data_IF_394370343368
#
_entry.id   IF_394370343368
#
_cell.length_a   1.000
_cell.length_b   1.000
_cell.length_c   1.000
_cell.angle_alpha   90.00
_cell.angle_beta   90.00
_cell.angle_gamma   90.00
#
_symmetry.space_group_name_H-M   'P 1'
#
loop_
_entity.id
_entity.type
_entity.pdbx_description
1 polymer ?
#
# COMPACT_ATOMS: atom_id res chain seq x y z
N UNK A 1 -6.68 11.46 8.82
CA UNK A 1 -6.45 10.51 10.10
C UNK A 1 -6.52 9.06 9.52
N UNK A 2 -6.30 8.19 10.03
CA UNK A 2 -5.74 6.46 9.58
C UNK A 2 -7.07 6.15 10.36
N UNK A 3 -7.59 4.86 9.68
CA UNK A 3 -8.62 4.33 10.52
C UNK A 3 -8.60 3.34 11.92
N UNK A 4 -9.14 2.93 12.56
CA UNK A 4 -8.59 1.62 13.12
C UNK A 4 -8.44 0.69 12.65
N UNK A 5 -7.59 0.25 14.05
CA UNK A 5 -6.93 -1.00 13.27
C UNK A 5 -8.08 -2.17 13.00
N UNK A 6 -9.62 -2.05 13.57
CA UNK A 6 -10.35 -3.30 13.48
C UNK A 6 -10.80 -2.33 11.99
N UNK A 7 -11.40 -1.20 11.49
CA UNK A 7 -11.61 -1.41 10.34
C UNK A 7 -10.90 -1.88 9.22
N UNK A 8 -9.34 -1.69 9.40
CA UNK A 8 -8.11 -2.56 8.22
C UNK A 8 -8.47 -3.74 8.43
N UNK A 9 -8.56 -3.91 9.80
CA UNK A 9 -8.66 -6.01 9.38
C UNK A 9 -9.94 -6.59 9.23
N UNK A 10 -11.14 -5.81 8.68
CA UNK A 10 -12.25 -6.11 8.20
C UNK A 10 -12.00 -6.67 6.54
N UNK A 11 -10.88 -5.95 5.56
CA UNK A 11 -10.90 -5.71 4.28
C UNK A 11 -9.71 -7.20 4.39
N UNK A 12 -9.31 -7.77 5.16
CA UNK A 12 -8.93 -8.91 5.37
C UNK A 12 -9.23 -10.26 5.83
N UNK A 13 -8.76 -11.34 5.31
CA UNK A 13 -9.34 -12.29 5.99
C UNK A 13 -8.36 -12.88 7.04
N UNK A 14 -9.47 -12.70 8.27
CA UNK A 14 -8.57 -13.06 9.30
C UNK A 14 -7.60 -14.22 9.32
N UNK A 15 -6.39 -13.89 10.15
CA UNK A 15 -5.37 -14.48 9.89
C UNK A 15 -4.31 -15.46 9.26
N UNK A 16 -4.76 -14.78 7.98
CA UNK A 16 -4.19 -15.38 6.62
C UNK A 16 -3.03 -15.01 6.24
N UNK A 17 -2.06 -14.74 5.54
CA UNK A 17 -0.49 -14.37 4.71
C UNK A 17 -0.64 -13.19 4.40
N UNK A 18 -2.17 -13.07 3.57
CA UNK A 18 -2.18 -11.84 3.38
C UNK A 18 -2.62 -10.63 4.59
N UNK A 19 -2.76 -10.72 5.53
CA UNK A 19 -3.09 -9.86 6.66
C UNK A 19 -2.36 -9.71 7.52
N UNK A 20 -1.51 -10.54 7.36
CA UNK A 20 -0.06 -10.38 8.23
C UNK A 20 0.82 -9.59 7.37
N UNK A 21 1.00 -9.77 6.24
CA UNK A 21 1.43 -8.67 5.91
C UNK A 21 1.06 -7.34 4.74
N UNK A 22 -0.17 -7.29 4.88
CA UNK A 22 -1.05 -6.15 4.47
C UNK A 22 -0.85 -5.23 6.09
N UNK A 23 -0.99 -5.83 7.46
CA UNK A 23 -0.81 -5.30 8.80
C UNK A 23 0.85 -4.66 9.19
N UNK A 24 1.66 -5.51 8.27
CA UNK A 24 3.33 -5.00 8.42
C UNK A 24 3.29 -3.79 7.50
N UNK A 25 2.69 -3.91 6.28
CA UNK A 25 2.48 -2.60 5.00
C UNK A 25 2.25 -1.50 5.56
N UNK A 26 1.19 -1.45 6.45
CA UNK A 26 0.07 -0.85 7.29
C UNK A 26 0.83 0.25 7.97
N UNK A 27 1.91 -0.59 8.76
CA UNK A 27 2.97 0.14 9.97
C UNK A 27 3.82 0.82 9.04
N UNK A 28 4.55 0.45 7.78
CA UNK A 28 5.71 1.10 7.29
C UNK A 28 4.99 2.20 5.96
N UNK A 29 3.84 2.39 5.84
CA UNK A 29 3.22 3.69 5.76
C UNK A 29 2.61 5.00 6.54
N UNK A 30 2.62 4.32 7.73
CA UNK A 30 1.76 5.14 9.24
C UNK A 30 3.29 5.69 9.36
N UNK A 31 4.61 4.83 9.45
CA UNK A 31 6.19 5.18 9.91
C UNK A 31 6.66 6.12 8.59
N UNK A 32 6.49 6.41 7.33
CA UNK A 32 6.13 6.99 6.70
C UNK A 32 5.87 8.27 5.93
N UNK A 33 4.42 8.28 6.30
CA UNK A 33 3.75 9.58 6.07
C UNK A 33 3.28 9.97 7.23
N UNK A 34 3.50 11.41 7.55
CA UNK A 34 2.18 12.64 7.87
C UNK A 34 1.07 12.89 8.08
N UNK A 35 -0.24 12.95 8.60
CA UNK A 35 -1.01 13.78 7.80
C UNK A 35 -1.85 13.69 6.94
N UNK A 36 -1.68 11.82 6.58
CA UNK A 36 -2.64 11.38 5.84
C UNK A 36 -3.51 10.62 6.29
N UNK A 37 -4.77 10.27 5.44
CA UNK A 37 -6.30 9.80 5.47
C UNK A 37 -5.91 8.38 5.39
N UNK A 38 -6.58 7.30 5.92
CA UNK A 38 -6.84 6.18 4.90
C UNK A 38 -8.35 5.98 4.99
N UNK A 39 -8.55 5.22 3.51
CA UNK A 39 -10.11 5.34 3.77
C UNK A 39 -9.87 3.56 3.10
N UNK A 40 -11.11 3.03 3.44
CA UNK A 40 -11.40 1.86 2.69
C UNK A 40 -12.50 1.66 1.62
N UNK A 41 -11.66 1.22 0.51
CA UNK A 41 -12.74 1.52 -0.89
C UNK A 41 -13.13 -0.02 -1.66
N UNK A 42 -13.95 0.22 -2.31
CA UNK A 42 -14.88 -1.18 -2.51
C UNK A 42 -14.86 -2.01 -1.34
N UNK A 43 -15.50 -1.73 -0.39
CA UNK A 43 -15.79 -2.80 0.61
C UNK A 43 -15.49 -4.27 0.48
N UNK A 44 -16.25 -5.11 1.06
CA UNK A 44 -15.94 -6.71 1.19
C UNK A 44 -15.39 -7.45 -0.25
N UNK A 45 -15.70 -6.71 -1.18
CA UNK A 45 -15.32 -7.07 -2.64
C UNK A 45 -14.02 -6.60 -2.89
N UNK A 46 -13.72 -5.32 -3.22
CA UNK A 46 -12.34 -4.83 -3.73
C UNK A 46 -11.08 -5.08 -2.17
N UNK A 47 -11.49 -4.85 -1.17
CA UNK A 47 -10.45 -5.31 -0.12
C UNK A 47 -9.30 -4.11 -0.34
N UNK A 48 -9.64 -3.22 -0.54
CA UNK A 48 -8.15 -1.91 -0.47
C UNK A 48 -8.49 -0.67 0.53
N UNK A 49 -7.57 -0.54 1.35
CA UNK A 49 -7.04 0.57 1.93
C UNK A 49 -6.43 1.17 0.80
N UNK A 50 -6.64 2.49 0.81
CA UNK A 50 -6.64 3.91 0.19
C UNK A 50 -5.56 4.97 1.49
N UNK A 51 -4.52 5.06 0.79
CA UNK A 51 -3.60 6.57 1.86
C UNK A 51 -3.46 7.87 1.04
N UNK A 52 -4.20 9.03 1.44
CA UNK A 52 -4.35 9.78 0.84
C UNK A 52 -3.59 11.38 1.59
N UNK A 53 -3.32 11.99 0.94
CA UNK A 53 -2.33 13.37 1.62
C UNK A 53 -3.19 14.62 1.28
N UNK A 54 -4.07 15.59 2.06
CA UNK A 54 -4.75 16.69 2.10
C UNK A 54 -5.78 16.35 1.33
N UNK A 55 -6.58 15.48 1.51
CA UNK A 55 -7.41 14.89 0.94
C UNK A 55 -7.61 13.64 0.16
N UNK A 56 -9.25 12.95 0.06
CA UNK A 56 -9.15 11.42 -1.03
C UNK A 56 -8.35 11.58 -2.72
N UNK A 57 -8.27 13.06 -3.23
CA UNK A 57 -7.77 13.20 -4.62
C UNK A 57 -6.30 13.11 -4.73
N UNK A 58 -5.88 13.00 -4.00
CA UNK A 58 -4.14 12.71 -3.63
C UNK A 58 -3.38 11.78 -2.93
N UNK A 59 -3.98 10.49 -3.83
CA UNK A 59 -3.56 9.08 -3.36
C UNK A 59 -2.41 8.94 -3.91
N UNK A 60 -1.36 8.63 -2.36
CA UNK A 60 -0.10 8.01 -2.13
C UNK A 60 0.23 6.49 -2.28
N UNK A 61 -0.58 6.02 -1.73
CA UNK A 61 -0.40 5.07 -1.79
C UNK A 61 -1.57 3.44 -1.39
N UNK A 62 -2.06 2.14 -2.31
CA UNK A 62 -2.65 1.69 -1.57
C UNK A 62 -2.66 0.22 -0.94
N UNK A 63 -3.18 -0.65 -0.14
CA UNK A 63 -2.94 -1.84 0.48
C UNK A 63 -3.67 -2.77 -0.15
N UNK A 64 -3.73 -4.01 -0.89
CA UNK A 64 -5.16 -5.02 -1.02
C UNK A 64 -4.89 -6.45 -0.80
N UNK A 65 -5.50 -7.23 -0.66
CA UNK A 65 -6.08 -8.60 -0.29
C UNK A 65 -5.57 -8.85 -1.76
N UNK A 66 -4.75 -9.64 -2.05
CA UNK A 66 -5.02 -10.21 -3.35
C UNK A 66 -5.39 -11.35 -3.13
N UNK A 67 -5.47 -12.42 -4.48
CA UNK A 67 -6.47 -13.73 -4.98
C UNK A 67 -4.88 -14.74 -4.12
N UNK A 68 -5.10 -16.18 -3.62
CA UNK A 68 -4.47 -16.85 -3.61
C UNK A 68 -3.49 -16.56 -1.96
N UNK A 69 -4.10 -15.64 -1.01
CA UNK A 69 -3.85 -15.33 0.09
C UNK A 69 -2.33 -14.21 -0.24
N UNK A 70 -2.29 -13.45 -0.94
CA UNK A 70 -1.20 -12.46 -1.41
C UNK A 70 -1.89 -10.86 -1.15
N UNK A 71 -0.77 -10.29 -1.04
CA UNK A 71 -0.75 -8.67 -0.26
C UNK A 71 -0.30 -7.65 -1.47
N UNK A 72 -1.09 -7.18 -2.16
CA UNK A 72 -0.48 -5.71 -2.84
C UNK A 72 -0.28 -4.32 -2.40
N UNK A 73 0.84 -4.03 -2.44
CA UNK A 73 1.14 -2.69 -2.50
C UNK A 73 0.83 -1.64 -3.41
N UNK A 74 -0.01 -0.58 -3.82
CA UNK A 74 0.17 0.14 -5.17
C UNK A 74 0.15 1.62 -4.70
N UNK A 75 1.70 2.26 -5.42
CA UNK A 75 1.93 3.51 -5.47
C UNK A 75 1.50 4.03 -6.58
N UNK A 76 1.53 5.69 -6.21
CA UNK A 76 1.41 6.61 -7.21
C UNK A 76 2.31 7.74 -7.54
N UNK A 77 1.88 8.50 -8.23
CA UNK A 77 3.11 9.42 -8.46
C UNK A 77 4.49 9.33 -8.93
N UNK A 78 4.72 7.72 -9.54
CA UNK A 78 5.74 7.77 -10.06
C UNK A 78 5.61 7.58 -11.45
N UNK A 79 6.56 7.90 -12.36
CA UNK A 79 6.64 8.04 -13.61
C UNK A 79 7.02 6.84 -13.92
N UNK A 80 8.96 6.33 -13.44
CA UNK A 80 9.59 5.40 -13.48
C UNK A 80 9.83 4.92 -12.78
N UNK A 81 9.96 3.20 -12.83
CA UNK A 81 10.57 2.91 -10.83
C UNK A 81 11.14 1.58 -11.54
N UNK A 82 12.62 1.60 -11.04
CA UNK A 82 13.24 0.45 -11.56
C UNK A 82 14.05 0.28 -9.98
N UNK A 83 14.06 -0.94 -9.65
CA UNK A 83 14.86 -1.69 -8.48
C UNK A 83 15.11 -2.94 -8.37
N UNK A 84 15.77 -3.19 -7.58
CA UNK A 84 16.81 -4.60 -7.91
C UNK A 84 16.36 -5.53 -7.58
N UNK A 85 15.14 -5.45 -6.20
CA UNK A 85 14.34 -6.35 -5.61
C UNK A 85 13.04 -6.68 -5.35
N UNK A 86 12.92 -5.49 -6.76
CA UNK A 86 11.12 -5.19 -6.35
C UNK A 86 10.73 -5.36 -7.75
N UNK A 87 9.82 -6.15 -7.86
CA UNK A 87 9.16 -6.48 -9.06
C UNK A 87 8.16 -5.84 -9.07
N UNK A 88 7.93 -4.71 -9.86
CA UNK A 88 6.76 -3.70 -10.21
C UNK A 88 5.91 -4.58 -11.53
N UNK A 89 4.48 -4.66 -11.60
CA UNK A 89 3.50 -4.62 -12.22
C UNK A 89 2.70 -3.09 -12.46
N UNK A 90 2.12 -3.38 -13.73
CA UNK A 90 1.20 -2.14 -14.15
C UNK A 90 1.93 -1.12 -14.75
N UNK A 91 1.00 0.11 -15.52
CA UNK A 91 1.71 0.92 -16.77
C UNK A 91 0.80 1.97 -16.25
N UNK A 92 1.66 3.06 -17.30
CA UNK A 92 0.97 4.68 -16.75
C UNK A 92 0.82 4.98 -15.64
N UNK A 93 0.44 6.35 -15.90
CA UNK A 93 0.44 7.52 -14.64
C UNK A 93 -0.47 7.14 -13.47
N UNK A 94 -1.04 5.93 -12.96
CA UNK A 94 -2.25 5.83 -12.23
C UNK A 94 -1.54 5.48 -10.98
N UNK A 95 -1.35 3.84 -11.46
CA UNK A 95 -0.18 3.38 -10.32
C UNK A 95 0.28 2.06 -10.66
N UNK A 96 1.73 1.91 -10.21
CA UNK A 96 2.53 0.47 -10.23
C UNK A 96 2.08 -0.11 -8.69
N UNK A 97 1.95 -1.55 -8.75
CA UNK A 97 2.02 -2.26 -7.82
C UNK A 97 3.27 -3.44 -7.60
N UNK A 98 3.86 -3.73 -6.50
CA UNK A 98 4.58 -5.08 -6.18
C UNK A 98 3.23 -6.39 -5.75
N UNK A 99 3.24 -7.53 -6.02
CA UNK A 99 2.69 -8.28 -5.22
C UNK A 99 3.51 -8.96 -4.04
N UNK A 100 3.08 -9.32 -3.25
CA UNK A 100 3.85 -10.25 -2.05
C UNK A 100 3.12 -11.79 -1.95
N UNK A 101 3.41 -12.26 -1.63
CA UNK A 101 3.12 -14.28 -1.38
C UNK A 101 3.29 -14.30 -0.12
N UNK A 102 4.61 -13.70 0.37
CA UNK A 102 5.23 -14.10 1.44
C UNK A 102 5.41 -13.36 2.45
N UNK A 103 5.42 -13.02 4.01
CA UNK A 103 6.17 -11.69 4.63
C UNK A 103 7.79 -11.50 3.97
N UNK A 104 8.35 -12.33 4.40
CA UNK A 104 9.78 -12.28 4.11
C UNK A 104 10.47 -11.61 3.06
N UNK A 105 9.06 -11.64 1.86
CA UNK A 105 9.36 -10.23 0.48
C UNK A 105 9.39 -8.89 0.86
N UNK A 106 8.88 -8.58 2.17
CA UNK A 106 8.93 -6.92 2.23
C UNK A 106 10.16 -6.58 3.24
N UNK A 107 10.87 -5.99 2.22
CA UNK A 107 11.54 -5.08 3.28
C UNK A 107 11.42 -4.32 3.84
N UNK A 108 11.94 -3.84 4.84
CA UNK A 108 11.50 -2.60 5.93
C UNK A 108 12.26 -1.55 4.86
N UNK A 109 13.68 -1.92 4.61
CA UNK A 109 14.52 -0.79 3.51
C UNK A 109 14.12 -0.48 2.11
N UNK A 110 13.38 -1.44 1.83
CA UNK A 110 13.24 -1.82 0.05
C UNK A 110 11.66 -0.67 -0.01
N UNK A 111 10.33 -0.89 1.12
CA UNK A 111 9.21 -0.18 0.73
C UNK A 111 9.44 1.28 0.95
N UNK A 112 10.71 1.12 2.50
CA UNK A 112 11.09 2.77 2.88
C UNK A 112 11.66 3.34 2.14
N UNK A 113 12.85 2.89 1.05
CA UNK A 113 13.11 3.83 -0.32
C UNK A 113 11.73 3.85 -1.07
N UNK A 114 10.76 2.96 -1.27
CA UNK A 114 9.74 3.13 -2.34
C UNK A 114 8.64 4.25 -1.89
N UNK A 115 8.26 4.46 -0.88
CA UNK A 115 7.69 5.83 0.08
C UNK A 115 8.09 6.82 -0.08
N UNK A 116 9.37 7.13 0.36
CA UNK A 116 10.43 7.87 -0.28
C UNK A 116 9.97 8.49 -1.42
N UNK A 117 10.44 7.65 -2.80
CA UNK A 117 9.92 8.21 -4.12
C UNK A 117 8.30 8.66 -4.27
N UNK A 118 7.52 7.86 -3.86
CA UNK A 118 6.06 8.78 -3.73
C UNK A 118 6.17 10.12 -2.35
N UNK A 119 6.49 9.99 -1.62
CA UNK A 119 6.83 11.69 -1.22
C UNK A 119 7.64 12.46 -1.94
N UNK A 120 8.68 12.36 -2.42
CA UNK A 120 9.18 13.01 -3.41
C UNK A 120 8.38 13.76 -4.66
N UNK A 121 7.65 12.80 -5.22
CA UNK A 121 6.91 13.24 -6.84
C UNK A 121 5.24 13.27 -6.04
N UNK A 122 4.56 13.24 -5.25
CA UNK A 122 3.46 13.18 -5.03
C UNK A 122 2.90 15.06 -4.94
N UNK A 123 2.06 15.36 -5.16
CA UNK A 123 1.84 17.31 -5.13
C UNK A 123 1.46 16.85 -3.47
N UNK A 124 2.27 18.09 -2.87
CA UNK A 124 1.89 18.16 -1.67
C UNK A 124 2.46 16.83 -0.59
#
# INVERSE_FOLDING_TARGET
>A
MMQSLDEFNKIFTAGSNAHKMGLKLRGLVASNFENIDETISGGAKVKLALYSRNGTNNVLCGIQQGSNDSCMLYVHHIPELEHDRLKFSGKGKHAKRIKFTDISQISTEDITWLLGKVRENAPY
#
